data_IF_314618885737
#
_entry.id   IF_314618885737
#
_cell.length_a   1.000
_cell.length_b   1.000
_cell.length_c   1.000
_cell.angle_alpha   90.00
_cell.angle_beta   90.00
_cell.angle_gamma   90.00
#
_symmetry.space_group_name_H-M   'P 1'
#
loop_
_entity.id
_entity.type
_entity.pdbx_description
1 polymer ?
#
# COMPACT_ATOMS: atom_id res chain seq x y z
N UNK A 1 -34.61 0.01 40.28
CA UNK A 1 -34.52 0.38 38.49
C UNK A 1 -32.88 0.71 38.19
N UNK A 2 -31.88 0.34 37.74
CA UNK A 2 -30.45 0.82 37.58
C UNK A 2 -30.13 0.56 36.29
N UNK A 3 -29.52 1.43 35.60
CA UNK A 3 -29.49 1.12 34.02
C UNK A 3 -28.83 0.29 33.64
N UNK A 4 -28.82 -1.09 32.74
CA UNK A 4 -28.09 -1.45 32.01
C UNK A 4 -27.07 -1.37 31.31
N UNK A 5 -25.61 -1.36 32.03
CA UNK A 5 -24.31 -1.08 30.87
C UNK A 5 -24.55 -1.65 29.83
N UNK A 6 -24.75 -0.84 28.34
CA UNK A 6 -24.15 -1.81 27.28
C UNK A 6 -22.66 -1.95 27.78
N UNK A 7 -22.08 -3.36 27.84
CA UNK A 7 -21.05 -3.59 27.33
C UNK A 7 -20.18 -3.52 25.87
N UNK A 8 -19.49 -2.64 26.02
CA UNK A 8 -18.59 -2.59 24.61
C UNK A 8 -17.77 -3.66 24.36
N UNK A 9 -18.11 -4.29 23.34
CA UNK A 9 -16.92 -4.78 22.20
C UNK A 9 -16.01 -6.40 22.73
N UNK A 10 -16.64 -7.25 23.02
CA UNK A 10 -16.26 -8.63 23.15
C UNK A 10 -15.91 -9.10 21.75
N UNK A 11 -16.21 -9.35 20.75
CA UNK A 11 -16.14 -9.63 19.42
C UNK A 11 -14.71 -9.09 19.00
N UNK A 12 -14.30 -7.76 19.07
CA UNK A 12 -13.05 -7.53 18.46
C UNK A 12 -11.92 -7.62 19.20
N UNK A 13 -11.92 -7.83 20.69
CA UNK A 13 -10.83 -8.51 21.02
C UNK A 13 -10.12 -9.74 20.47
N UNK A 14 -10.78 -10.47 19.94
CA UNK A 14 -10.48 -11.79 19.47
C UNK A 14 -9.87 -11.31 17.72
N UNK A 15 -10.25 -10.58 17.16
CA UNK A 15 -9.98 -10.26 15.63
C UNK A 15 -8.30 -9.56 15.92
N UNK A 16 -8.48 -8.59 16.79
CA UNK A 16 -6.81 -7.96 17.04
C UNK A 16 -5.96 -8.52 17.48
N UNK A 17 -6.39 -10.02 18.46
CA UNK A 17 -5.19 -10.80 18.74
C UNK A 17 -4.94 -11.49 18.04
N UNK A 18 -5.99 -12.36 17.04
CA UNK A 18 -5.38 -12.76 16.36
C UNK A 18 -4.46 -12.39 15.20
N UNK A 19 -4.59 -10.79 14.33
CA UNK A 19 -3.99 -10.03 14.23
C UNK A 19 -2.28 -9.75 14.51
N UNK A 20 -2.35 -9.67 15.59
CA UNK A 20 -1.32 -9.65 16.32
C UNK A 20 -0.79 -11.03 16.49
N UNK A 21 -1.02 -11.70 16.80
CA UNK A 21 -0.14 -13.34 16.40
C UNK A 21 0.28 -13.34 15.45
N UNK A 22 -0.52 -13.39 14.35
CA UNK A 22 -0.09 -12.94 12.61
C UNK A 22 1.23 -12.55 12.32
N UNK A 23 0.88 -11.26 13.07
CA UNK A 23 2.19 -10.06 12.60
C UNK A 23 3.71 -10.90 13.16
N UNK A 24 3.39 -10.95 14.95
CA UNK A 24 4.51 -12.11 16.08
C UNK A 24 5.02 -12.97 14.88
N UNK A 25 4.12 -14.22 14.85
CA UNK A 25 4.77 -15.40 14.07
C UNK A 25 5.19 -15.01 12.88
N UNK A 26 4.55 -13.96 11.72
CA UNK A 26 5.55 -13.51 11.00
C UNK A 26 6.74 -12.96 11.00
N UNK A 27 6.74 -12.50 11.94
CA UNK A 27 8.25 -11.57 12.33
C UNK A 27 9.32 -12.81 13.20
N UNK A 28 8.86 -13.90 13.77
CA UNK A 28 9.52 -15.17 14.30
C UNK A 28 10.17 -15.78 12.91
N UNK A 29 9.52 -15.93 12.13
CA UNK A 29 9.58 -17.06 10.78
C UNK A 29 10.60 -15.89 9.89
N UNK A 30 10.19 -15.05 9.53
CA UNK A 30 10.96 -13.88 8.67
C UNK A 30 12.29 -13.23 9.15
N UNK A 31 12.65 -13.22 10.77
CA UNK A 31 13.72 -12.47 11.48
C UNK A 31 15.21 -13.04 10.59
N UNK A 32 15.57 -14.79 10.65
CA UNK A 32 16.37 -14.93 9.97
C UNK A 32 16.79 -14.60 8.51
N UNK A 33 16.04 -13.92 7.87
CA UNK A 33 16.74 -13.58 6.90
C UNK A 33 16.08 -12.07 6.52
N UNK A 34 15.83 -11.43 6.88
CA UNK A 34 15.69 -9.79 7.21
C UNK A 34 16.75 -9.03 7.52
N UNK A 35 17.31 -8.21 6.54
CA UNK A 35 18.05 -6.69 7.46
C UNK A 35 17.51 -6.19 8.47
N UNK A 36 15.76 -5.89 8.11
CA UNK A 36 15.67 -4.95 9.39
C UNK A 36 14.08 -5.23 9.05
N UNK A 37 13.09 -5.08 10.58
CA UNK A 37 12.01 -4.90 10.97
C UNK A 37 11.44 -3.25 11.30
N UNK A 38 10.68 -2.71 10.66
CA UNK A 38 9.96 -1.80 11.57
C UNK A 38 8.37 -2.34 11.59
N UNK A 39 7.98 -2.30 12.78
CA UNK A 39 6.50 -2.20 12.76
C UNK A 39 5.66 -1.08 12.22
N UNK A 40 4.85 -1.11 12.06
CA UNK A 40 3.57 -0.32 11.14
C UNK A 40 3.90 1.06 11.49
N UNK A 41 4.09 2.01 10.56
CA UNK A 41 4.24 3.51 11.17
C UNK A 41 3.90 4.09 9.32
N UNK A 42 3.92 5.53 9.31
CA UNK A 42 3.50 5.61 8.04
C UNK A 42 4.50 6.07 6.79
N UNK A 43 4.35 5.09 6.37
CA UNK A 43 5.34 4.74 5.05
C UNK A 43 4.44 5.17 3.85
N UNK A 44 5.05 6.42 3.10
CA UNK A 44 4.42 7.14 2.40
C UNK A 44 3.07 6.95 2.67
N UNK A 45 3.42 7.33 3.90
CA UNK A 45 1.17 7.84 3.98
C UNK A 45 0.62 6.54 4.04
N UNK A 46 0.88 5.47 3.77
CA UNK A 46 0.13 3.81 3.67
C UNK A 46 0.60 3.46 5.30
N UNK A 47 -0.20 2.15 6.14
CA UNK A 47 -0.46 1.86 6.93
C UNK A 47 -0.18 0.29 6.59
N UNK A 48 1.37 0.18 6.24
CA UNK A 48 1.37 -1.53 6.26
C UNK A 48 1.13 -1.98 8.01
N UNK A 49 1.14 -3.62 7.74
CA UNK A 49 1.19 -3.86 9.20
C UNK A 49 2.71 -3.92 9.60
N UNK A 50 3.73 -4.09 8.98
CA UNK A 50 5.14 -4.35 9.02
C UNK A 50 5.85 -3.70 8.05
N UNK A 51 7.12 -3.00 7.71
CA UNK A 51 7.88 -2.68 6.71
C UNK A 51 9.20 -3.37 6.73
N UNK A 52 9.64 -4.54 6.02
CA UNK A 52 11.04 -5.24 6.14
C UNK A 52 11.90 -5.02 5.30
N UNK A 53 13.29 -4.94 5.49
CA UNK A 53 14.42 -4.60 4.15
C UNK A 53 15.06 -6.52 3.75
N UNK A 54 15.06 -7.02 2.78
CA UNK A 54 16.05 -8.26 2.13
C UNK A 54 16.99 -7.49 2.10
N UNK A 55 17.96 -8.80 2.27
CA UNK A 55 19.56 -8.18 2.13
C UNK A 55 19.73 -7.91 0.85
N UNK A 56 19.05 -8.82 -0.31
CA UNK A 56 19.35 -8.39 -1.97
C UNK A 56 18.10 -7.58 -2.33
N UNK A 57 17.26 -7.40 -1.83
CA UNK A 57 15.90 -6.79 -2.59
C UNK A 57 16.79 -5.33 -2.25
N UNK A 58 16.08 -4.26 -3.41
CA UNK A 58 16.72 -2.61 -3.45
C UNK A 58 15.81 -2.22 -2.91
N UNK A 59 14.36 -2.28 -2.32
CA UNK A 59 13.42 -1.38 -1.90
C UNK A 59 12.87 -2.05 -0.54
N UNK A 60 12.49 -1.38 -0.03
CA UNK A 60 11.56 -1.64 1.00
C UNK A 60 10.18 -3.02 1.00
N UNK A 61 10.06 -3.56 1.58
CA UNK A 61 9.21 -4.40 1.10
C UNK A 61 7.80 -4.10 2.32
N UNK A 62 6.43 -4.36 2.04
CA UNK A 62 5.86 -3.64 2.94
C UNK A 62 4.84 -4.84 3.09
N UNK A 63 4.68 -5.13 4.41
CA UNK A 63 3.94 -6.43 4.34
C UNK A 63 2.23 -5.99 5.15
N UNK A 64 1.55 -7.36 4.47
CA UNK A 64 0.06 -6.91 4.47
C UNK A 64 -0.29 -8.31 5.13
N UNK A 65 -0.81 -8.94 6.52
CA UNK A 65 -1.82 -9.80 6.75
C UNK A 65 -3.11 -9.93 6.54
N UNK A 66 -3.16 -10.90 6.53
CA UNK A 66 -4.69 -11.66 6.02
C UNK A 66 -5.28 -12.31 6.99
N UNK A 67 -6.07 -12.71 8.03
CA UNK A 67 -6.59 -13.53 8.98
C UNK A 67 -7.20 -14.09 8.64
N UNK A 68 -7.64 -14.52 7.24
CA UNK A 68 -8.74 -15.15 6.44
C UNK A 68 -10.17 -14.41 6.79
N UNK A 69 -9.95 -13.54 7.99
CA UNK A 69 -11.87 -12.82 8.04
C UNK A 69 -11.86 -11.83 7.02
N UNK A 70 -10.78 -11.02 6.60
CA UNK A 70 -10.93 -9.97 5.45
C UNK A 70 -11.69 -9.98 4.84
N UNK A 71 -12.79 -9.28 4.32
CA UNK A 71 -13.28 -9.07 3.15
C UNK A 71 -13.12 -8.21 2.13
N UNK A 72 -13.97 -8.73 0.60
CA UNK A 72 -13.09 -8.73 -0.64
C UNK A 72 -13.18 -6.40 0.01
N UNK A 73 -14.26 -5.94 0.50
CA UNK A 73 -14.19 -4.50 0.60
C UNK A 73 -12.83 -3.85 1.30
N UNK A 74 -12.48 -4.86 2.67
CA UNK A 74 -11.50 -4.29 3.34
C UNK A 74 -10.54 -4.60 2.23
N UNK A 75 -10.10 -5.58 1.72
CA UNK A 75 -8.89 -5.86 0.64
C UNK A 75 -9.05 -4.77 -0.40
N UNK A 76 -10.01 -4.27 -1.07
CA UNK A 76 -10.20 -3.00 -1.86
C UNK A 76 -9.95 -1.77 -1.56
N UNK A 77 -9.47 -1.38 -0.28
CA UNK A 77 -9.60 -0.04 0.28
C UNK A 77 -8.24 -0.46 0.61
N UNK A 78 -7.79 -0.88 0.99
CA UNK A 78 -5.92 -1.50 0.69
C UNK A 78 -5.47 -1.21 -0.13
N UNK A 79 -6.09 -2.12 -1.52
CA UNK A 79 -5.11 -2.52 -3.02
C UNK A 79 -5.42 -0.98 -3.37
N UNK A 80 -6.31 -0.37 -3.62
CA UNK A 80 -6.48 0.97 -4.10
C UNK A 80 -5.55 1.90 -3.13
N UNK A 81 -4.91 2.30 -2.04
CA UNK A 81 -4.11 2.68 -1.14
C UNK A 81 -3.15 2.59 -1.73
N UNK A 82 -2.10 1.57 -1.71
CA UNK A 82 -1.09 0.75 -2.31
C UNK A 82 -1.29 1.34 -3.96
N UNK A 83 -1.94 0.83 -4.67
CA UNK A 83 -1.80 0.98 -6.29
C UNK A 83 -1.93 2.70 -6.43
N UNK A 84 -2.79 3.80 -5.60
CA UNK A 84 -2.09 5.14 -5.80
C UNK A 84 -1.07 5.49 -5.07
N UNK A 85 -0.16 4.89 -3.89
CA UNK A 85 0.88 4.99 -3.67
C UNK A 85 2.02 4.74 -4.55
N UNK A 86 1.81 3.72 -5.19
CA UNK A 86 3.27 2.69 -6.07
C UNK A 86 3.14 3.61 -7.26
N UNK A 87 1.87 4.38 -7.76
CA UNK A 87 1.99 5.46 -8.83
C UNK A 87 2.97 6.51 -8.56
N UNK A 88 3.18 7.08 -7.22
CA UNK A 88 3.69 7.94 -6.96
C UNK A 88 5.33 7.65 -6.70
N UNK A 89 5.25 6.25 -5.90
CA UNK A 89 6.58 6.31 -5.32
C UNK A 89 6.82 4.73 -5.66
N UNK A 90 7.35 4.62 -6.64
CA UNK A 90 7.39 2.79 -7.04
C UNK A 90 7.99 1.88 -6.86
N UNK A 91 9.08 2.83 -5.89
CA UNK A 91 10.37 2.33 -4.89
C UNK A 91 9.59 1.60 -3.79
N UNK A 92 8.65 0.55 -3.61
CA UNK A 92 8.53 -0.66 -3.18
C UNK A 92 7.79 -1.75 -3.59
N UNK A 93 8.07 -2.54 -2.90
CA UNK A 93 7.41 -3.96 -2.58
C UNK A 93 6.25 -4.08 -1.45
N UNK A 94 5.06 -5.20 -2.07
CA UNK A 94 3.75 -5.45 -1.21
C UNK A 94 3.88 -6.87 -1.01
N UNK A 95 4.27 -7.78 0.02
CA UNK A 95 4.28 -8.97 0.72
C UNK A 95 2.85 -9.16 1.17
N UNK A 96 1.96 -9.99 0.55
CA UNK A 96 0.97 -10.56 1.63
C UNK A 96 0.93 -11.99 2.41
N UNK A 97 0.56 -12.26 3.52
CA UNK A 97 0.64 -12.99 3.82
C UNK A 97 -0.28 -13.17 4.53
N UNK A 98 -0.69 -14.72 4.35
CA UNK A 98 -2.35 -15.03 4.68
C UNK A 98 -2.44 -16.07 5.71
N UNK A 99 -3.35 -16.22 6.00
CA UNK A 99 -3.71 -17.27 6.95
C UNK A 99 -5.35 -18.13 6.40
N UNK A 100 -4.94 -19.44 6.39
CA UNK A 100 -5.86 -20.10 5.62
C UNK A 100 -5.84 -21.19 4.26
N UNK A 101 -6.81 -22.04 4.28
CA UNK A 101 -6.61 -23.10 2.92
C UNK A 101 -6.53 -22.36 1.82
N UNK A 102 -5.84 -23.38 0.68
CA UNK A 102 -6.11 -23.01 -0.97
C UNK A 102 -6.70 -22.43 -1.48
N UNK A 103 -7.65 -22.15 -1.19
CA UNK A 103 -9.10 -21.52 -1.47
C UNK A 103 -9.42 -20.16 -0.79
N UNK A 104 -8.53 -19.83 0.14
CA UNK A 104 -8.71 -18.19 0.70
C UNK A 104 -7.38 -17.86 -0.03
N UNK A 105 -6.54 -18.34 -0.71
CA UNK A 105 -5.08 -18.09 -1.40
C UNK A 105 -5.82 -17.52 -2.38
N UNK A 106 -6.28 -18.29 -3.17
CA UNK A 106 -6.91 -18.16 -4.91
C UNK A 106 -7.60 -16.92 -4.80
N UNK A 107 -8.54 -17.16 -3.45
CA UNK A 107 -9.52 -15.83 -3.86
C UNK A 107 -9.04 -14.47 -3.77
N UNK A 108 -7.55 -14.26 -2.68
CA UNK A 108 -7.29 -12.91 -2.45
C UNK A 108 -6.11 -12.85 -3.50
N UNK A 109 -5.74 -13.86 -4.42
CA UNK A 109 -5.01 -13.84 -5.61
C UNK A 109 -6.15 -13.26 -6.51
N UNK A 110 -7.27 -13.82 -6.66
CA UNK A 110 -7.69 -12.72 -7.96
C UNK A 110 -8.69 -11.45 -7.82
N UNK A 111 -8.59 -11.28 -6.14
CA UNK A 111 -8.77 -10.18 -5.87
C UNK A 111 -7.69 -8.92 -6.24
N UNK A 112 -6.28 -9.62 -5.59
CA UNK A 112 -5.28 -8.34 -5.94
C UNK A 112 -4.77 -8.30 -7.57
N UNK A 113 -5.06 -9.39 -8.17
CA UNK A 113 -4.91 -9.40 -9.62
C UNK A 113 -5.63 -8.50 -10.69
N UNK A 114 -6.60 -8.29 -10.37
CA UNK A 114 -8.04 -7.11 -10.73
C UNK A 114 -7.30 -5.56 -10.16
N UNK A 115 -6.55 -5.21 -9.36
CA UNK A 115 -5.91 -3.89 -9.32
C UNK A 115 -4.98 -3.49 -10.04
N UNK A 116 -4.41 -4.59 -10.77
CA UNK A 116 -3.26 -4.41 -11.62
C UNK A 116 -2.02 -3.23 -10.59
N UNK A 117 -1.54 -4.18 -9.45
CA UNK A 117 -0.76 -3.27 -8.46
C UNK A 117 0.71 -2.84 -9.43
N UNK A 118 1.09 -1.18 -9.79
CA UNK A 118 2.28 -1.09 -10.05
C UNK A 118 3.51 -1.16 -9.82
N UNK A 119 3.36 -2.08 -8.56
CA UNK A 119 5.01 -2.61 -7.88
C UNK A 119 5.16 -3.84 -8.30
N UNK A 120 5.97 -4.72 -7.73
CA UNK A 120 6.32 -6.02 -7.34
C UNK A 120 5.61 -6.36 -6.12
N UNK A 121 4.38 -7.37 -6.16
CA UNK A 121 3.56 -8.29 -5.75
C UNK A 121 3.80 -9.68 -4.87
N UNK A 122 3.82 -10.01 -3.87
CA UNK A 122 3.65 -11.47 -3.53
C UNK A 122 2.48 -12.21 -2.57
N UNK A 123 2.51 -12.92 -3.00
CA UNK A 123 0.90 -13.91 -1.79
C UNK A 123 2.09 -14.74 -1.29
N UNK A 124 1.73 -15.15 -0.45
CA UNK A 124 1.92 -17.10 0.29
C UNK A 124 1.19 -17.25 1.74
N UNK A 125 0.92 -18.62 1.81
CA UNK A 125 0.41 -18.86 3.37
C UNK A 125 1.43 -18.44 3.99
N UNK A 126 1.30 -18.14 5.63
CA UNK A 126 1.75 -18.13 6.63
C UNK A 126 3.20 -19.50 6.89
N UNK A 127 2.74 -20.68 6.79
CA UNK A 127 3.00 -21.81 6.61
C UNK A 127 4.35 -21.86 5.64
N UNK A 128 4.20 -20.88 4.61
CA UNK A 128 5.37 -20.86 3.04
C UNK A 128 6.43 -20.01 3.44
N UNK A 129 6.39 -18.99 4.38
CA UNK A 129 6.77 -17.85 4.40
C UNK A 129 8.40 -18.01 4.29
N UNK A 130 8.96 -18.95 5.12
CA UNK A 130 10.56 -19.40 4.60
C UNK A 130 11.26 -19.68 3.00
N UNK A 131 10.10 -20.91 2.82
CA UNK A 131 10.17 -21.27 0.97
C UNK A 131 9.95 -20.46 0.14
N UNK A 132 9.48 -18.99 0.68
CA UNK A 132 9.44 -18.17 -0.37
C UNK A 132 10.21 -16.85 -0.44
N UNK A 133 11.04 -17.10 1.06
CA UNK A 133 12.73 -16.10 0.76
C UNK A 133 13.31 -15.80 -0.28
N UNK A 134 13.56 -17.13 -1.04
CA UNK A 134 14.13 -16.99 -2.22
C UNK A 134 13.68 -16.58 -3.43
N UNK A 135 12.34 -16.18 -3.50
CA UNK A 135 11.71 -15.40 -4.83
C UNK A 135 11.92 -14.14 -4.72
N UNK A 136 12.47 -13.31 -3.00
CA UNK A 136 12.57 -12.37 -3.25
C UNK A 136 13.91 -12.11 -4.03
N UNK A 137 15.10 -12.65 -3.69
CA UNK A 137 16.60 -12.37 -4.46
C UNK A 137 16.34 -13.15 -5.62
N UNK A 138 14.85 -13.52 -6.29
CA UNK A 138 15.48 -13.82 -7.82
C UNK A 138 14.60 -12.42 -8.30
N UNK A 139 13.46 -11.54 -7.75
CA UNK A 139 13.01 -10.12 -8.01
C UNK A 139 13.93 -9.31 -7.97
N UNK A 140 14.44 -9.38 -6.69
CA UNK A 140 15.74 -7.94 -6.58
C UNK A 140 16.60 -7.83 -8.43
N UNK A 141 17.08 -8.95 -8.96
CA UNK A 141 18.01 -8.61 -10.01
C UNK A 141 16.79 -8.13 -11.17
N UNK A 142 15.52 -8.08 -11.45
CA UNK A 142 14.90 -7.30 -11.92
C UNK A 142 14.37 -6.09 -11.31
N UNK A 143 14.51 -5.99 -10.06
CA UNK A 143 14.24 -4.52 -9.51
C UNK A 143 15.15 -3.30 -9.71
N UNK A 144 16.79 -4.10 -9.70
CA UNK A 144 17.65 -3.32 -9.96
C UNK A 144 17.64 -2.97 -11.11
N UNK A 145 17.32 -3.26 -12.31
CA UNK A 145 17.03 -2.69 -13.39
C UNK A 145 16.52 -1.75 -13.96
N UNK A 146 15.60 -2.15 -13.37
CA UNK A 146 14.24 -1.05 -13.38
C UNK A 146 13.91 0.64 -13.05
N UNK A 147 15.23 0.45 -12.34
CA UNK A 147 15.88 1.91 -11.18
C UNK A 147 16.41 2.57 -12.67
N UNK A 148 16.66 2.70 -13.65
CA UNK A 148 16.70 3.25 -15.04
C UNK A 148 15.91 3.81 -16.32
N UNK A 149 14.67 2.99 -15.69
CA UNK A 149 13.19 3.40 -16.67
C UNK A 149 12.85 4.67 -15.84
N UNK A 150 12.57 5.97 -15.74
CA UNK A 150 11.50 6.72 -15.31
C UNK A 150 9.90 6.48 -16.29
N UNK A 151 9.36 5.65 -16.03
CA UNK A 151 8.07 5.48 -16.12
C UNK A 151 7.24 6.69 -15.62
N UNK A 152 6.96 7.73 -16.96
CA UNK A 152 6.41 8.95 -16.90
C UNK A 152 4.80 8.58 -16.67
N UNK A 153 4.71 8.76 -15.00
CA UNK A 153 3.22 8.89 -15.04
C UNK A 153 2.42 10.03 -15.10
N UNK A 154 2.04 9.65 -16.27
CA UNK A 154 1.04 11.12 -16.81
C UNK A 154 0.12 11.83 -15.78
N UNK A 155 0.89 13.29 -15.39
CA UNK A 155 -0.21 14.07 -14.75
C UNK A 155 -0.59 14.70 -15.57
N UNK A 156 -2.31 14.75 -14.60
CA UNK A 156 -3.33 15.96 -15.35
C UNK A 156 -3.53 17.23 -14.39
N UNK A 157 -3.59 18.10 -15.14
CA UNK A 157 -3.90 19.34 -13.99
C UNK A 157 -5.63 19.99 -14.29
N UNK A 158 -6.14 20.25 -13.34
CA UNK A 158 -7.43 20.85 -13.31
C UNK A 158 -7.51 22.00 -12.04
N UNK A 159 -8.49 22.99 -12.69
CA UNK A 159 -8.89 24.13 -11.74
C UNK A 159 -9.61 23.21 -10.64
N UNK A 160 -9.09 23.47 -9.16
CA UNK A 160 -10.45 23.25 -8.24
C UNK A 160 -11.42 23.50 -8.20
N UNK A 161 -11.86 24.98 -8.73
CA UNK A 161 -13.10 26.18 -8.50
C UNK A 161 -14.07 25.41 -9.15
N UNK A 162 -13.92 24.96 -10.68
CA UNK A 162 -14.61 24.28 -11.80
C UNK A 162 -14.49 23.18 -12.62
N UNK A 163 -13.30 22.29 -12.08
CA UNK A 163 -12.74 21.28 -12.89
C UNK A 163 -12.07 21.45 -14.32
N UNK A 164 -12.11 22.60 -14.67
CA UNK A 164 -11.56 22.89 -15.81
C UNK A 164 -10.66 22.24 -16.01
N UNK A 165 -9.52 21.48 -17.26
CA UNK A 165 -8.69 20.90 -17.54
C UNK A 165 -7.55 21.83 -17.33
N UNK A 166 -6.67 21.75 -17.23
CA UNK A 166 -5.02 23.47 -17.95
C UNK A 166 -3.91 22.13 -18.26
N UNK A 167 -3.26 23.09 -19.04
CA UNK A 167 -2.31 22.02 -19.52
C UNK A 167 -1.08 21.76 -18.63
N UNK A 168 -0.22 21.18 -18.78
CA UNK A 168 0.99 21.02 -17.67
C UNK A 168 1.85 22.20 -17.64
N UNK A 169 2.00 22.92 -18.90
CA UNK A 169 2.70 23.99 -18.60
C UNK A 169 2.23 25.57 -18.17
N UNK A 170 0.82 25.33 -18.56
CA UNK A 170 -0.32 26.23 -17.66
C UNK A 170 0.17 26.31 -16.23
N UNK A 171 -0.27 24.87 -15.57
CA UNK A 171 -0.12 24.30 -14.03
C UNK A 171 1.34 24.86 -13.98
N UNK A 172 1.75 24.43 -14.19
CA UNK A 172 3.54 24.88 -13.86
C UNK A 172 3.67 26.76 -13.65
N UNK A 173 3.18 27.46 -14.43
CA UNK A 173 3.17 28.86 -14.59
C UNK A 173 2.38 29.29 -13.27
N UNK A 174 0.85 28.60 -13.10
CA UNK A 174 0.19 28.84 -11.83
C UNK A 174 1.15 28.22 -10.02
N UNK A 175 1.34 27.39 -10.16
CA UNK A 175 2.52 27.07 -9.12
C UNK A 175 3.09 28.23 -8.92
N UNK A 176 3.64 28.42 -10.09
CA UNK A 176 5.24 29.97 -10.13
C UNK A 176 4.66 30.89 -9.47
N UNK A 177 3.33 31.52 -9.87
CA UNK A 177 2.63 32.40 -9.28
C UNK A 177 2.03 32.06 -8.17
N UNK A 178 2.66 31.32 -7.42
CA UNK A 178 1.72 30.91 -5.81
C UNK A 178 0.78 29.90 -6.20
N UNK A 179 -0.13 29.69 -6.94
CA UNK A 179 -1.27 28.81 -6.87
C UNK A 179 -0.81 27.26 -5.81
N UNK A 180 -1.73 26.86 -5.31
CA UNK A 180 -1.46 25.40 -4.77
C UNK A 180 -1.86 24.19 -5.23
N UNK A 181 -1.49 23.26 -5.15
CA UNK A 181 -2.11 21.52 -5.46
C UNK A 181 -3.32 21.64 -4.17
N UNK A 182 -4.52 22.42 -4.47
CA UNK A 182 -5.74 21.53 -3.37
C UNK A 182 -6.49 20.22 -3.32
N UNK A 183 -6.25 19.99 -4.16
CA UNK A 183 -6.29 18.39 -3.62
C UNK A 183 -5.78 17.33 -5.08
N UNK A 184 -5.89 16.23 -5.18
CA UNK A 184 -5.15 15.40 -5.61
C UNK A 184 -5.98 13.89 -6.05
N UNK A 185 -5.88 13.23 -6.90
CA UNK A 185 -6.68 12.63 -7.28
C UNK A 185 -5.89 11.38 -8.31
N UNK A 186 -5.77 10.30 -7.80
CA UNK A 186 -5.05 8.83 -8.78
C UNK A 186 -5.99 8.53 -9.29
N UNK A 187 -5.83 8.39 -10.73
CA UNK A 187 -6.85 7.33 -11.73
C UNK A 187 -6.33 6.26 -12.20
N UNK A 188 -6.60 5.61 -13.22
CA UNK A 188 -6.07 4.35 -14.21
C UNK A 188 -4.80 4.65 -14.91
N UNK A 189 -5.20 6.29 -15.30
CA UNK A 189 -4.59 6.79 -16.43
C UNK A 189 -3.31 7.68 -15.99
N UNK A 190 -3.10 8.00 -14.47
CA UNK A 190 -2.16 9.16 -14.37
C UNK A 190 -2.97 9.99 -12.91
N UNK A 191 -2.21 10.66 -12.67
CA UNK A 191 -2.61 11.43 -11.34
C UNK A 191 -3.05 13.07 -12.01
N UNK A 192 -4.01 13.19 -11.04
CA UNK A 192 -4.86 14.49 -11.51
C UNK A 192 -4.60 14.98 -10.03
N UNK A 193 -3.97 16.66 -10.50
CA UNK A 193 -3.87 17.74 -9.65
C UNK A 193 -4.95 18.76 -9.79
N UNK A 194 -5.47 19.34 -8.95
CA UNK A 194 -6.56 20.45 -8.62
C UNK A 194 -5.65 21.91 -8.00
N UNK A 195 -5.91 22.65 -8.83
CA UNK A 195 -4.48 23.66 -8.61
C UNK A 195 -5.99 24.36 -7.80
N UNK A 196 -5.65 25.50 -6.84
CA UNK A 196 -6.47 26.72 -6.48
C UNK A 196 -5.43 27.79 -6.05
N UNK A 197 -5.76 28.85 -5.89
CA UNK A 197 -5.26 29.91 -5.54
C UNK A 197 -5.05 29.88 -4.15
N UNK A 198 -3.47 30.06 -3.74
CA UNK A 198 -3.63 30.37 -2.44
C UNK A 198 -4.08 30.98 -1.46
N UNK A 199 -4.92 30.24 -0.15
CA UNK A 199 -5.84 31.05 0.56
C UNK A 199 -5.07 32.60 0.97
N UNK A 200 -5.81 33.42 1.16
CA UNK A 200 -5.42 35.03 1.64
C UNK A 200 -5.69 34.69 3.46
N UNK A 201 -4.90 34.38 4.02
CA UNK A 201 -4.93 34.49 5.49
C UNK A 201 -4.87 33.57 6.05
N UNK A 202 -3.21 33.42 6.57
CA UNK A 202 -2.49 33.08 8.09
C UNK A 202 -1.08 34.39 8.46
#
# INVERSE_FOLDING_TARGET
MVPSGNQPTRFHRGAHERHRQLVSETYIRLYPWIASWQFAGSYYRLYPDAVIQLPLYPHPVLLEMDTGKETAKQWRTKLTAYRLEAVTNPHFALWIIATGGPLRLKRLQAWISQYQLPCSWYLCGIDEIESNVPYWSSVAFSASSVEQQPRTVRHHYYLLSNHQPISPPEAQIKLEQGWIIGAKEITTDGMIYYLSPKPKGF
#
